data_IF_454808340723
#
_entry.id   IF_454808340723
#
_cell.length_a   1.000
_cell.length_b   1.000
_cell.length_c   1.000
_cell.angle_alpha   90.00
_cell.angle_beta   90.00
_cell.angle_gamma   90.00
#
_symmetry.space_group_name_H-M   'P 1'
#
loop_
_entity.id
_entity.type
_entity.pdbx_description
1 polymer ?
#
# COMPACT_ATOMS: atom_id res chain seq x y z
N UNK A 1 9.54 25.78 21.91
CA UNK A 1 8.89 26.61 20.94
C UNK A 1 7.38 25.68 20.05
N UNK A 2 6.16 25.48 20.68
CA UNK A 2 5.35 24.47 20.12
C UNK A 2 4.45 25.30 19.17
N UNK A 3 4.11 24.34 17.78
CA UNK A 3 3.31 24.88 17.04
C UNK A 3 1.86 23.93 16.97
N UNK A 4 0.93 24.78 17.20
CA UNK A 4 -0.54 24.23 17.25
C UNK A 4 -0.99 23.89 15.85
N UNK A 5 -1.23 22.64 15.31
CA UNK A 5 -1.64 21.84 14.12
C UNK A 5 -2.90 21.80 14.45
N UNK A 6 -4.05 21.62 15.58
CA UNK A 6 -5.21 21.12 15.57
C UNK A 6 -6.40 22.49 14.62
N UNK A 7 -6.01 23.72 14.30
CA UNK A 7 -7.12 24.35 13.64
C UNK A 7 -6.86 24.37 12.02
N UNK A 8 -5.51 23.46 11.90
CA UNK A 8 -5.15 23.43 10.43
C UNK A 8 -5.70 22.18 9.68
N UNK A 9 -6.05 20.96 10.67
CA UNK A 9 -6.09 19.69 10.29
C UNK A 9 -7.52 19.34 10.19
N UNK A 10 -7.88 18.38 9.59
CA UNK A 10 -9.11 17.64 9.30
C UNK A 10 -9.58 17.59 10.43
N UNK A 11 -10.76 17.63 11.53
CA UNK A 11 -11.50 17.55 12.27
C UNK A 11 -12.07 15.33 12.28
N UNK A 12 -12.45 15.45 11.07
CA UNK A 12 -13.34 14.26 10.51
C UNK A 12 -12.76 13.57 9.28
N UNK A 13 -11.63 12.96 10.33
CA UNK A 13 -11.23 12.28 8.59
C UNK A 13 -11.87 10.43 8.43
N UNK A 14 -11.44 10.50 7.03
CA UNK A 14 -12.36 9.50 6.67
C UNK A 14 -11.45 7.94 7.46
N UNK A 15 -12.27 7.15 8.14
CA UNK A 15 -11.76 6.00 8.75
C UNK A 15 -12.49 4.87 8.47
N UNK A 16 -11.33 3.34 7.79
CA UNK A 16 -12.04 2.09 7.76
C UNK A 16 -11.53 1.28 8.83
N UNK A 17 -12.31 0.39 9.21
CA UNK A 17 -11.76 -0.72 10.13
C UNK A 17 -11.21 -1.44 9.79
N UNK A 18 -10.19 -2.15 10.57
CA UNK A 18 -9.01 -2.95 9.92
C UNK A 18 -9.28 -4.59 9.59
N UNK A 19 -10.72 -4.92 9.62
CA UNK A 19 -12.10 -6.34 9.11
C UNK A 19 -12.64 -5.69 7.47
N UNK A 20 -12.22 -4.70 7.14
CA UNK A 20 -13.48 -3.95 6.15
C UNK A 20 -12.16 -4.57 4.84
N UNK A 21 -12.81 -5.56 4.55
CA UNK A 21 -12.06 -5.97 2.84
C UNK A 21 -12.11 -4.66 1.76
N UNK A 22 -10.86 -4.99 0.89
CA UNK A 22 -10.08 -4.82 0.12
C UNK A 22 -10.52 -3.86 -1.35
N UNK A 23 -11.60 -4.60 -1.84
CA UNK A 23 -12.44 -4.47 -2.25
C UNK A 23 -13.99 -3.12 -2.03
N UNK A 24 -14.41 -3.37 -0.63
CA UNK A 24 -15.07 -1.80 0.26
C UNK A 24 -14.13 -0.94 0.46
N UNK A 25 -13.17 -0.86 0.42
CA UNK A 25 -12.12 0.24 0.37
C UNK A 25 -11.65 0.64 -0.61
N UNK A 26 -11.69 0.26 -1.68
CA UNK A 26 -11.40 0.54 -3.48
C UNK A 26 -12.53 1.25 -4.04
N UNK A 27 -13.80 0.89 -3.48
CA UNK A 27 -14.94 1.63 -3.91
C UNK A 27 -15.16 2.73 -3.23
N UNK A 28 -14.89 2.51 -1.93
CA UNK A 28 -15.15 3.74 -0.99
C UNK A 28 -14.20 4.90 -1.36
N UNK A 29 -12.60 4.73 -1.66
CA UNK A 29 -12.11 5.22 -2.36
C UNK A 29 -12.31 6.23 -3.70
N UNK A 30 -12.87 5.38 -5.15
CA UNK A 30 -13.24 5.70 -6.01
C UNK A 30 -14.52 6.43 -5.94
N UNK A 31 -15.95 5.87 -5.00
CA UNK A 31 -16.83 7.08 -4.61
C UNK A 31 -16.72 8.33 -4.38
N UNK A 32 -15.95 8.37 -3.30
CA UNK A 32 -15.66 9.44 -2.54
C UNK A 32 -14.60 10.55 -2.77
N UNK A 33 -13.66 10.07 -3.97
CA UNK A 33 -12.24 10.86 -4.20
C UNK A 33 -11.22 10.71 -3.38
N UNK A 34 -10.99 9.90 -2.35
CA UNK A 34 -10.21 9.76 -1.22
C UNK A 34 -8.72 9.98 -1.91
N UNK A 35 -7.84 10.29 -1.21
CA UNK A 35 -6.28 10.55 -1.00
C UNK A 35 -6.17 9.62 -0.21
N UNK A 36 -6.45 9.33 0.43
CA UNK A 36 -5.87 8.98 2.10
C UNK A 36 -7.27 8.21 2.78
N UNK A 37 -6.87 7.37 3.47
CA UNK A 37 -7.96 6.68 4.00
C UNK A 37 -7.12 5.61 5.34
N UNK A 38 -7.51 6.38 7.13
CA UNK A 38 -6.89 5.80 8.17
C UNK A 38 -8.08 3.95 8.34
N UNK A 39 -6.81 3.61 8.76
CA UNK A 39 -6.88 2.25 8.98
C UNK A 39 -7.26 2.49 10.89
N UNK A 40 -8.34 2.00 11.15
CA UNK A 40 -8.63 2.20 13.16
C UNK A 40 -9.19 1.04 13.47
N UNK A 41 -8.36 0.06 14.09
CA UNK A 41 -9.49 -1.07 15.27
C UNK A 41 -10.36 -0.52 15.84
N UNK A 42 -10.75 -1.46 16.53
CA UNK A 42 -11.52 -1.12 18.04
C UNK A 42 -11.59 -0.34 19.04
N UNK A 43 -10.30 -0.30 19.08
CA UNK A 43 -9.26 -0.08 20.25
C UNK A 43 -8.79 1.61 19.50
N UNK A 44 -9.45 2.23 18.97
CA UNK A 44 -9.60 3.64 18.12
C UNK A 44 -8.27 3.77 18.05
N UNK A 45 -7.12 3.45 18.45
CA UNK A 45 -5.36 3.52 17.78
C UNK A 45 -5.42 3.58 16.05
N UNK A 46 -5.35 4.48 15.67
CA UNK A 46 -4.38 4.30 14.13
C UNK A 46 -3.51 3.60 13.83
N UNK A 47 -3.68 2.33 13.11
CA UNK A 47 -2.64 1.22 12.89
C UNK A 47 -2.08 1.25 11.59
N UNK A 48 -2.84 2.26 10.79
CA UNK A 48 -2.24 2.40 9.30
C UNK A 48 -2.69 3.27 8.42
N UNK A 49 -2.73 3.20 7.12
CA UNK A 49 -2.87 4.49 6.43
C UNK A 49 -3.18 3.60 5.00
N UNK A 50 -4.01 3.52 3.97
CA UNK A 50 -4.53 3.48 2.67
C UNK A 50 -4.42 4.48 2.17
N UNK A 51 -3.50 4.30 0.79
CA UNK A 51 -3.73 5.61 -0.40
C UNK A 51 -4.17 5.10 -1.81
N UNK A 52 -3.61 5.59 -2.81
CA UNK A 52 -4.27 5.43 -4.13
C UNK A 52 -3.13 4.53 -4.74
N UNK A 53 -1.66 4.78 -3.84
CA UNK A 53 -1.02 3.89 -4.70
C UNK A 53 -0.68 2.37 -3.86
N UNK A 54 -1.11 2.36 -3.03
CA UNK A 54 -1.66 1.11 -2.74
C UNK A 54 -2.44 0.50 -3.26
N UNK A 55 -3.50 0.78 -3.62
CA UNK A 55 -4.90 0.37 -4.32
C UNK A 55 -4.65 -0.14 -6.24
N UNK A 56 -3.43 0.90 -6.39
CA UNK A 56 -3.36 0.62 -8.13
C UNK A 56 -2.49 -0.16 -7.92
N UNK A 57 -2.50 -1.29 -8.51
CA UNK A 57 -1.08 -2.26 -9.47
C UNK A 57 -1.18 -1.70 -10.60
N UNK A 58 0.08 -1.33 -10.46
CA UNK A 58 1.44 -0.88 -11.24
C UNK A 58 1.86 -2.46 -11.98
N UNK A 59 1.50 -3.30 -13.18
CA UNK A 59 1.86 -4.26 -13.36
C UNK A 59 3.31 -4.02 -13.86
N UNK A 60 4.05 -4.29 -12.66
CA UNK A 60 5.09 -3.64 -12.81
C UNK A 60 6.56 -5.13 -13.78
N UNK A 61 6.30 -5.08 -15.05
CA UNK A 61 6.88 -6.06 -16.11
C UNK A 61 8.09 -5.29 -16.06
N UNK A 62 8.89 -5.10 -15.01
CA UNK A 62 10.61 -5.12 -15.25
C UNK A 62 10.95 -6.76 -14.62
N UNK A 63 10.08 -7.54 -14.96
CA UNK A 63 11.36 -8.59 -15.12
C UNK A 63 11.91 -8.38 -16.17
N UNK A 64 13.52 -7.87 -16.20
CA UNK A 64 14.70 -7.62 -16.65
C UNK A 64 15.39 -9.23 -17.09
N UNK A 65 15.09 -9.83 -18.15
CA UNK A 65 15.79 -10.95 -18.42
C UNK A 65 16.92 -11.51 -17.84
N UNK A 66 16.34 -12.79 -16.77
CA UNK A 66 17.73 -13.21 -15.93
C UNK A 66 18.36 -13.96 -16.88
N UNK A 67 19.43 -13.31 -17.11
CA UNK A 67 20.48 -13.91 -18.07
C UNK A 67 21.13 -15.23 -17.21
N UNK A 68 20.79 -16.85 -18.00
CA UNK A 68 21.19 -17.46 -17.13
C UNK A 68 22.47 -17.77 -17.62
N UNK A 69 23.71 -17.46 -16.61
CA UNK A 69 24.81 -17.82 -16.73
C UNK A 69 24.78 -19.61 -16.97
N UNK A 70 25.20 -19.83 -17.95
CA UNK A 70 25.51 -21.07 -18.53
C UNK A 70 26.71 -21.24 -18.31
N UNK A 71 26.96 -21.94 -16.83
CA UNK A 71 28.24 -22.78 -16.61
C UNK A 71 28.66 -24.16 -16.84
N UNK A 72 29.02 -23.96 -18.24
CA UNK A 72 29.73 -25.18 -18.82
C UNK A 72 30.53 -26.07 -18.23
N UNK A 73 30.35 -26.87 -17.35
CA UNK A 73 31.22 -27.78 -16.32
C UNK A 73 31.65 -28.55 -17.59
N UNK A 74 33.18 -28.62 -17.36
CA UNK A 74 34.01 -29.14 -18.43
C UNK A 74 33.96 -30.90 -18.43
N UNK A 75 33.80 -31.75 -19.37
CA UNK A 75 34.23 -33.18 -19.33
C UNK A 75 35.49 -33.40 -18.66
N UNK A 76 35.68 -34.51 -18.26
CA UNK A 76 36.44 -35.59 -18.18
C UNK A 76 35.76 -36.53 -17.41
N UNK A 77 35.12 -37.44 -18.20
CA UNK A 77 35.28 -39.25 -17.51
C UNK A 77 36.20 -39.69 -17.99
N UNK A 78 36.62 -40.21 -16.44
CA UNK A 78 37.75 -41.98 -16.48
C UNK A 78 36.95 -42.78 -16.49
#
# INVERSE_FOLDING_TARGET
>A
MYIDLAPFVNPSPYVVPEDMSLTKVYNLFRQLGLRHVFVVPRASRVIGMITRKDLLFEDNEDSGPVELQSTSGSTSRR
#
